data_IF_700187713164
#
_entry.id   IF_700187713164
#
_cell.length_a   1.000
_cell.length_b   1.000
_cell.length_c   1.000
_cell.angle_alpha   90.00
_cell.angle_beta   90.00
_cell.angle_gamma   90.00
#
_symmetry.space_group_name_H-M   'P 1'
#
loop_
_entity.id
_entity.type
_entity.pdbx_description
1 polymer ?
#
# COMPACT_ATOMS: atom_id res chain seq x y z
N UNK A 1 -1.22 7.45 -4.87
CA UNK A 1 -2.50 6.92 -6.28
C UNK A 1 -1.29 5.89 -7.18
N UNK A 2 -0.30 6.29 -7.36
CA UNK A 2 0.73 5.62 -8.17
C UNK A 2 1.00 3.84 -7.95
N UNK A 3 1.37 3.85 -6.42
CA UNK A 3 1.13 2.39 -5.75
C UNK A 3 -0.44 1.65 -6.47
N UNK A 4 -1.52 2.34 -5.80
CA UNK A 4 -3.00 1.78 -6.53
C UNK A 4 -2.82 1.52 -8.17
N UNK A 5 -2.54 2.04 -8.83
CA UNK A 5 -2.64 2.35 -10.31
C UNK A 5 -1.68 0.73 -11.03
N UNK A 6 -0.15 1.00 -10.38
CA UNK A 6 0.76 -0.02 -10.82
C UNK A 6 0.04 -1.39 -10.27
N UNK A 7 -0.32 -1.70 -8.98
CA UNK A 7 -0.93 -3.04 -8.43
C UNK A 7 -2.01 -3.15 -9.47
N UNK A 8 -3.04 -2.29 -9.70
CA UNK A 8 -4.46 -2.64 -10.61
C UNK A 8 -3.80 -3.33 -12.07
N UNK A 9 -2.66 -2.28 -12.75
CA UNK A 9 -2.24 -2.73 -13.89
C UNK A 9 -1.87 -3.79 -13.46
N UNK A 10 -0.88 -4.45 -12.84
CA UNK A 10 -0.37 -5.76 -13.22
C UNK A 10 -1.25 -7.19 -12.32
N UNK A 11 -2.19 -6.47 -12.05
CA UNK A 11 -2.95 -7.82 -11.63
C UNK A 11 -4.14 -8.10 -12.50
N UNK A 12 -4.59 -6.77 -13.10
CA UNK A 12 -5.59 -6.92 -13.84
C UNK A 12 -5.63 -8.10 -15.14
N UNK A 13 -6.43 -9.42 -14.69
CA UNK A 13 -6.51 -10.38 -16.28
C UNK A 13 -8.01 -9.80 -17.09
N UNK A 14 -8.77 -8.87 -16.51
CA UNK A 14 -10.15 -8.96 -17.32
C UNK A 14 -11.15 -10.00 -16.75
N UNK A 15 -11.07 -10.63 -15.64
CA UNK A 15 -11.59 -12.09 -15.49
C UNK A 15 -12.06 -11.71 -13.92
N UNK A 16 -13.13 -12.35 -13.89
CA UNK A 16 -14.01 -12.22 -12.59
C UNK A 16 -12.91 -13.53 -11.48
N UNK A 17 -13.02 -12.34 -10.51
CA UNK A 17 -11.81 -12.86 -9.54
C UNK A 17 -10.57 -12.07 -9.79
N UNK A 18 -10.24 -11.34 -10.25
CA UNK A 18 -8.62 -10.48 -10.53
C UNK A 18 -8.66 -9.78 -8.91
N UNK A 19 -9.68 -9.64 -7.91
CA UNK A 19 -9.22 -9.37 -6.83
C UNK A 19 -9.84 -7.89 -6.38
N UNK A 20 -9.52 -7.24 -5.34
CA UNK A 20 -9.68 -5.97 -4.70
C UNK A 20 -8.42 -5.22 -4.06
N UNK A 21 -8.50 -4.14 -4.29
CA UNK A 21 -7.52 -3.36 -3.49
C UNK A 21 -8.49 -2.59 -2.34
N UNK A 22 -8.07 -2.81 -1.19
CA UNK A 22 -8.37 -1.81 -0.20
C UNK A 22 -7.12 -1.00 0.32
N UNK A 23 -7.52 0.34 0.82
CA UNK A 23 -7.12 1.78 1.26
C UNK A 23 -7.49 1.85 2.72
N UNK A 24 -6.58 1.96 3.32
CA UNK A 24 -6.87 1.78 5.27
C UNK A 24 -5.73 2.97 5.21
N UNK A 25 -6.59 3.95 6.08
CA UNK A 25 -5.14 5.21 6.90
C UNK A 25 -4.77 4.14 7.66
N UNK A 26 -3.24 4.69 7.82
CA UNK A 26 -2.47 3.99 9.17
C UNK A 26 -2.34 5.74 9.96
N UNK A 27 -2.37 5.45 11.08
CA UNK A 27 -2.30 6.80 12.35
C UNK A 27 -0.82 6.81 12.38
N UNK A 28 -0.02 5.90 12.60
CA UNK A 28 1.48 5.77 13.20
C UNK A 28 2.40 4.35 12.19
N UNK A 29 3.37 4.86 12.38
CA UNK A 29 4.62 4.24 11.58
C UNK A 29 5.62 4.07 12.41
N UNK A 30 6.61 2.77 12.58
CA UNK A 30 7.61 2.97 13.72
C UNK A 30 8.77 2.35 13.05
N UNK A 31 9.97 2.97 12.53
CA UNK A 31 11.42 1.90 12.58
C UNK A 31 12.11 1.67 13.54
N UNK A 32 11.94 -0.05 13.59
CA UNK A 32 12.50 -0.69 14.47
C UNK A 32 14.20 -0.48 14.75
N UNK A 33 14.96 0.17 13.47
CA UNK A 33 15.98 0.08 13.46
C UNK A 33 16.51 1.12 14.39
N UNK A 34 15.96 2.73 14.32
CA UNK A 34 16.30 3.79 14.79
C UNK A 34 15.13 4.49 15.79
N UNK A 35 14.47 3.72 15.59
CA UNK A 35 12.81 4.25 16.48
C UNK A 35 12.24 5.64 15.89
N UNK A 36 12.50 6.22 14.73
CA UNK A 36 12.23 7.18 14.36
C UNK A 36 10.54 6.56 13.91
N UNK A 37 9.18 8.13 13.96
CA UNK A 37 8.00 7.56 13.95
C UNK A 37 7.20 8.72 12.91
N UNK A 38 6.13 8.38 12.51
CA UNK A 38 5.27 8.60 11.27
C UNK A 38 5.87 8.48 10.07
N UNK A 39 5.89 9.87 9.21
CA UNK A 39 6.20 9.94 7.74
C UNK A 39 8.33 9.58 7.80
N UNK A 40 8.87 9.86 9.14
CA UNK A 40 10.25 9.73 8.90
C UNK A 40 10.62 8.18 8.78
N UNK A 41 9.94 7.39 9.13
CA UNK A 41 9.75 6.06 9.46
C UNK A 41 9.51 5.17 8.14
N UNK A 42 8.52 6.36 7.39
CA UNK A 42 8.82 5.57 5.57
C UNK A 42 10.02 5.55 4.79
#
# INVERSE_FOLDING_TARGET
ERAIEAIQQAAHTGRIGDGKIFVSSLEDAIRIRTGERGNDAI
#
